data_IF_839006518626
#
_entry.id   IF_839006518626
#
_cell.length_a   1.000
_cell.length_b   1.000
_cell.length_c   1.000
_cell.angle_alpha   90.00
_cell.angle_beta   90.00
_cell.angle_gamma   90.00
#
_symmetry.space_group_name_H-M   'P 1'
#
loop_
_entity.id
_entity.type
_entity.pdbx_description
1 polymer ?
#
# COMPACT_ATOMS: atom_id res chain seq x y z
N UNK A 1 21.58 45.67 13.69
CA UNK A 1 21.96 44.43 15.37
C UNK A 1 21.36 43.37 14.86
N UNK A 2 21.54 42.10 15.00
CA UNK A 2 21.09 41.04 14.26
C UNK A 2 20.11 40.05 15.77
N UNK A 3 19.37 39.96 15.31
CA UNK A 3 18.86 38.72 16.08
C UNK A 3 17.96 38.00 15.34
N UNK A 4 18.60 36.69 14.61
CA UNK A 4 18.61 35.62 15.15
C UNK A 4 17.75 35.05 14.60
N UNK A 5 17.60 33.80 13.15
CA UNK A 5 17.00 32.84 12.67
C UNK A 5 16.96 31.48 13.89
N UNK A 6 15.94 31.59 14.17
CA UNK A 6 15.26 30.32 14.77
C UNK A 6 14.19 29.78 13.94
N UNK A 7 13.49 29.89 12.63
CA UNK A 7 12.94 29.01 12.17
C UNK A 7 13.16 27.52 12.51
N UNK A 8 13.15 26.92 13.52
CA UNK A 8 13.23 25.74 14.06
C UNK A 8 12.77 25.16 12.91
N UNK A 9 13.59 23.84 12.15
CA UNK A 9 12.82 23.32 10.94
C UNK A 9 11.85 22.64 11.93
N UNK A 10 10.96 22.31 11.40
CA UNK A 10 9.99 21.60 11.43
C UNK A 10 10.26 19.76 11.72
N UNK A 11 11.08 19.50 12.37
CA UNK A 11 10.88 17.87 11.95
C UNK A 11 9.90 17.28 11.34
N UNK A 12 9.37 17.03 10.16
CA UNK A 12 8.42 16.50 9.44
C UNK A 12 7.58 14.93 10.23
N UNK A 13 7.33 14.94 11.00
CA UNK A 13 6.31 13.79 12.00
C UNK A 13 5.41 13.48 11.40
N UNK A 14 5.26 11.79 11.40
CA UNK A 14 4.44 11.01 10.87
C UNK A 14 3.47 11.09 12.52
N UNK A 15 2.14 10.95 12.09
CA UNK A 15 1.59 11.18 13.09
C UNK A 15 0.39 9.30 12.01
N UNK A 16 0.88 7.99 13.20
CA UNK A 16 1.22 6.63 13.02
C UNK A 16 -1.25 6.27 13.09
N UNK A 17 -1.89 7.43 13.51
CA UNK A 17 -3.03 7.51 13.37
C UNK A 17 -3.62 8.59 13.45
N UNK A 18 -4.21 8.88 11.79
CA UNK A 18 -4.97 10.24 11.38
C UNK A 18 -6.35 9.57 10.53
N UNK A 19 -6.25 8.44 10.23
CA UNK A 19 -7.38 8.57 9.67
C UNK A 19 -8.39 7.83 10.81
N UNK A 20 -9.85 8.08 9.88
CA UNK A 20 -10.82 7.70 11.19
C UNK A 20 -11.87 6.89 10.12
N UNK A 21 -11.24 5.81 9.24
CA UNK A 21 -12.27 4.98 8.89
C UNK A 21 -11.95 3.72 8.67
N UNK A 22 -11.74 2.75 9.39
CA UNK A 22 -11.43 1.87 9.31
C UNK A 22 -12.13 1.01 8.19
N UNK A 23 -12.06 -0.47 7.91
CA UNK A 23 -12.59 -1.16 6.64
C UNK A 23 -13.66 -1.52 7.71
N UNK A 24 -13.84 -1.70 8.93
CA UNK A 24 -14.61 -2.22 9.40
C UNK A 24 -15.89 -1.25 10.12
N UNK A 25 -15.74 0.12 8.94
CA UNK A 25 -16.64 0.95 8.93
C UNK A 25 -16.84 1.71 7.80
N UNK A 26 -16.69 0.93 6.83
CA UNK A 26 -16.72 1.12 5.46
C UNK A 26 -18.27 0.79 5.09
N UNK A 27 -19.15 2.04 4.17
CA UNK A 27 -20.36 1.95 3.77
C UNK A 27 -20.62 0.36 3.16
N UNK A 28 -19.65 0.28 1.80
CA UNK A 28 -19.40 -0.97 0.83
C UNK A 28 -18.16 -1.75 1.36
N UNK A 29 -18.39 -3.28 1.24
CA UNK A 29 -17.50 -3.77 1.35
C UNK A 29 -16.95 -3.89 0.53
N UNK A 30 -17.56 -4.31 -0.80
CA UNK A 30 -17.21 -4.27 -2.30
C UNK A 30 -16.35 -3.17 -2.62
N UNK A 31 -16.90 -1.99 -2.20
CA UNK A 31 -16.31 -0.35 -2.89
C UNK A 31 -14.77 -0.25 -2.13
N UNK A 32 -14.97 -0.72 -1.07
CA UNK A 32 -13.58 -1.06 0.09
C UNK A 32 -12.24 -1.88 -0.40
N UNK A 33 -12.68 -3.19 -0.94
CA UNK A 33 -12.01 -4.25 -1.12
C UNK A 33 -11.53 -4.04 -2.52
N UNK A 34 -12.48 -3.37 -3.69
CA UNK A 34 -11.85 -2.96 -5.01
C UNK A 34 -10.23 -2.50 -4.76
N UNK A 35 -10.25 -1.89 -3.84
CA UNK A 35 -8.71 -1.12 -3.84
C UNK A 35 -7.30 -2.18 -3.78
N UNK A 36 -8.23 -3.38 -3.03
CA UNK A 36 -7.10 -4.72 -2.90
C UNK A 36 -7.17 -5.74 -4.37
N UNK A 37 -7.88 -5.63 -5.15
CA UNK A 37 -7.63 -6.50 -6.08
C UNK A 37 -6.57 -7.16 -6.17
N UNK A 38 -5.76 -6.40 -6.50
CA UNK A 38 -4.38 -6.82 -7.23
C UNK A 38 -3.65 -7.76 -6.26
N UNK A 39 -3.90 -8.01 -5.02
CA UNK A 39 -2.76 -9.16 -3.91
C UNK A 39 -3.75 -10.16 -4.16
N UNK A 40 -5.42 -10.13 -3.94
CA UNK A 40 -5.79 -11.13 -3.95
C UNK A 40 -6.05 -11.99 -5.86
N UNK A 41 -6.14 -11.50 -6.93
CA UNK A 41 -6.00 -11.93 -7.99
C UNK A 41 -4.14 -12.97 -8.14
N UNK A 42 -3.29 -12.08 -7.61
CA UNK A 42 -2.12 -12.81 -7.96
C UNK A 42 -1.99 -13.50 -6.49
N UNK A 43 -2.32 -13.57 -5.85
CA UNK A 43 -2.48 -15.17 -5.10
C UNK A 43 -3.12 -16.06 -5.40
N UNK A 44 -4.30 -15.49 -5.95
CA UNK A 44 -5.24 -16.67 -6.78
C UNK A 44 -4.35 -17.23 -7.97
N UNK A 45 -4.06 -16.46 -9.11
CA UNK A 45 -2.90 -16.86 -9.95
C UNK A 45 -1.75 -17.96 -9.97
N UNK A 46 -1.34 -17.34 -8.78
CA UNK A 46 -0.33 -18.37 -8.08
C UNK A 46 -0.89 -19.63 -7.69
N UNK A 47 -1.53 -19.65 -6.86
CA UNK A 47 -2.45 -20.87 -6.41
C UNK A 47 -2.93 -21.91 -7.37
N UNK A 48 -3.92 -21.24 -8.21
CA UNK A 48 -4.36 -21.88 -9.39
C UNK A 48 -3.88 -21.86 -11.13
N UNK A 49 -2.36 -21.60 -10.94
CA UNK A 49 -1.73 -21.42 -12.40
C UNK A 49 -2.25 -20.98 -13.31
N UNK A 50 -3.22 -20.17 -12.71
CA UNK A 50 -3.96 -19.60 -14.18
C UNK A 50 -5.12 -18.34 -13.56
N UNK A 51 -4.58 -17.48 -14.50
CA UNK A 51 -5.36 -15.78 -14.78
C UNK A 51 -6.80 -16.10 -14.56
N UNK A 52 -7.04 -16.98 -15.47
CA UNK A 52 -8.38 -17.09 -15.84
C UNK A 52 -9.05 -17.86 -14.42
N UNK A 53 -8.33 -18.82 -14.16
CA UNK A 53 -9.40 -19.40 -13.48
C UNK A 53 -9.03 -18.62 -11.64
N UNK A 54 -8.49 -17.86 -11.65
CA UNK A 54 -7.90 -16.64 -10.84
C UNK A 54 -9.05 -15.59 -10.76
N UNK A 55 -9.83 -15.08 -11.81
CA UNK A 55 -10.67 -13.66 -12.09
C UNK A 55 -12.03 -14.43 -12.17
N UNK A 56 -12.08 -15.68 -12.55
CA UNK A 56 -13.11 -16.61 -12.03
C UNK A 56 -13.57 -16.63 -10.59
N UNK A 57 -12.49 -17.15 -10.03
CA UNK A 57 -12.91 -17.22 -8.30
C UNK A 57 -12.53 -15.69 -7.44
N UNK A 58 -12.20 -14.73 -8.35
CA UNK A 58 -12.38 -13.41 -8.12
C UNK A 58 -13.91 -12.68 -7.93
N UNK A 59 -14.14 -13.06 -8.87
CA UNK A 59 -15.80 -12.79 -9.12
C UNK A 59 -16.72 -13.01 -8.37
N UNK A 60 -17.08 -14.43 -8.32
CA UNK A 60 -17.19 -15.19 -6.85
C UNK A 60 -17.00 -14.61 -5.49
N UNK A 61 -15.78 -14.21 -5.48
CA UNK A 61 -15.71 -13.48 -4.17
C UNK A 61 -16.34 -11.75 -4.05
N UNK A 62 -16.28 -11.12 -5.10
CA UNK A 62 -16.91 -9.87 -5.37
C UNK A 62 -18.64 -9.87 -5.25
N UNK A 63 -19.24 -10.97 -5.94
CA UNK A 63 -20.52 -11.24 -6.24
C UNK A 63 -21.09 -11.34 -4.55
N UNK A 64 -20.14 -12.19 -3.64
CA UNK A 64 -20.96 -12.31 -2.32
C UNK A 64 -20.82 -11.42 -1.26
N UNK A 65 -19.48 -10.60 -1.62
CA UNK A 65 -19.36 -9.20 -1.04
C UNK A 65 -20.35 -7.52 -1.39
N UNK A 66 -20.85 -7.96 -2.77
CA UNK A 66 -21.80 -6.92 -3.17
C UNK A 66 -23.39 -7.76 -2.47
N UNK A 67 -23.66 -8.57 -2.01
CA UNK A 67 -24.63 -9.56 -1.79
C UNK A 67 -24.85 -9.05 0.20
N UNK A 68 -23.66 -9.63 0.33
CA UNK A 68 -23.87 -10.01 1.97
C UNK A 68 -22.65 -9.36 2.95
N UNK A 69 -21.83 -8.30 2.21
CA UNK A 69 -21.07 -7.47 2.57
C UNK A 69 -19.91 -8.35 3.52
N UNK A 70 -19.72 -7.58 4.80
CA UNK A 70 -18.61 -8.07 5.19
C UNK A 70 -19.35 -9.43 6.57
N UNK A 71 -20.31 -9.72 6.65
CA UNK A 71 -21.32 -10.36 7.32
C UNK A 71 -20.46 -10.00 8.73
N UNK A 72 -20.45 -11.07 9.60
CA UNK A 72 -19.68 -11.01 10.90
C UNK A 72 -18.72 -11.61 11.41
N UNK A 73 -17.98 -11.40 10.05
CA UNK A 73 -16.65 -11.35 9.95
C UNK A 73 -15.92 -9.85 9.36
N UNK A 74 -16.57 -9.01 9.85
CA UNK A 74 -15.96 -7.60 9.92
C UNK A 74 -14.95 -6.99 10.99
N UNK A 75 -13.65 -8.00 11.48
CA UNK A 75 -13.35 -7.78 12.41
C UNK A 75 -11.17 -7.89 12.24
N UNK A 76 -10.22 -7.65 12.74
CA UNK A 76 -9.32 -7.55 12.89
C UNK A 76 -8.69 -7.04 11.90
N UNK A 77 -7.66 -7.19 11.15
CA UNK A 77 -7.06 -6.86 9.87
C UNK A 77 -7.15 -7.24 8.77
N UNK A 78 -7.74 -6.33 7.31
CA UNK A 78 -8.25 -6.59 6.21
C UNK A 78 -7.26 -7.59 5.36
N UNK A 79 -6.22 -7.79 5.54
CA UNK A 79 -5.29 -9.00 5.26
C UNK A 79 -5.91 -9.84 5.08
N UNK A 80 -6.14 -10.50 6.70
CA UNK A 80 -6.42 -11.93 7.25
C UNK A 80 -7.63 -12.10 6.74
N UNK A 81 -8.68 -11.18 6.74
CA UNK A 81 -10.01 -11.40 6.10
C UNK A 81 -9.98 -11.85 4.70
N UNK A 82 -9.17 -11.35 3.54
CA UNK A 82 -9.37 -10.91 2.20
C UNK A 82 -8.67 -12.52 2.19
N UNK A 83 -7.19 -12.96 2.13
CA UNK A 83 -6.85 -14.23 2.41
C UNK A 83 -7.77 -15.67 2.93
N UNK A 84 -8.77 -15.47 3.91
CA UNK A 84 -9.57 -16.34 4.24
C UNK A 84 -10.41 -16.57 2.96
N UNK A 85 -11.05 -15.16 2.13
CA UNK A 85 -11.58 -15.13 1.35
C UNK A 85 -11.32 -15.77 -0.25
N UNK A 86 -9.95 -15.22 -0.63
CA UNK A 86 -8.93 -16.18 -1.50
C UNK A 86 -9.16 -17.47 -1.49
N UNK A 87 -9.35 -18.30 -0.27
CA UNK A 87 -8.94 -19.70 -0.14
C UNK A 87 -10.51 -19.90 -0.64
N UNK A 88 -11.23 -19.36 0.18
CA UNK A 88 -12.73 -20.00 0.40
C UNK A 88 -13.25 -19.59 -1.35
N UNK A 89 -12.93 -18.79 -1.89
CA UNK A 89 -13.05 -18.48 -3.41
C UNK A 89 -12.49 -19.67 -4.74
N UNK A 90 -11.04 -19.83 -3.95
CA UNK A 90 -10.42 -20.62 -4.98
C UNK A 90 -10.52 -22.00 -4.78
N UNK A 91 -11.66 -22.36 -3.15
CA UNK A 91 -12.12 -23.07 -2.68
C UNK A 91 -13.18 -23.91 -3.62
N UNK A 92 -14.50 -23.07 -4.03
CA UNK A 92 -15.81 -22.98 -4.93
C UNK A 92 -15.10 -23.17 -6.23
N UNK A 93 -14.04 -22.22 -6.79
CA UNK A 93 -13.77 -22.61 -8.09
C UNK A 93 -12.76 -24.41 -8.46
N UNK A 94 -12.27 -24.26 -8.01
CA UNK A 94 -12.07 -25.96 -7.90
C UNK A 94 -13.13 -26.96 -8.21
N UNK A 95 -14.05 -26.84 -6.93
CA UNK A 95 -15.22 -27.84 -7.21
C UNK A 95 -15.89 -27.51 -8.59
N UNK A 96 -16.13 -26.64 -9.55
CA UNK A 96 -16.83 -26.48 -10.52
C UNK A 96 -15.39 -26.28 -11.56
N UNK A 97 -14.58 -26.62 -11.72
CA UNK A 97 -13.55 -27.37 -12.02
C UNK A 97 -13.27 -29.16 -12.52
N UNK A 98 -12.75 -29.25 -13.70
CA UNK A 98 -12.42 -30.80 -14.01
C UNK A 98 -11.48 -31.55 -12.98
N UNK A 99 -12.12 -32.89 -12.54
CA UNK A 99 -10.65 -33.14 -11.76
C UNK A 99 -8.90 -33.54 -12.16
N UNK A 100 -8.92 -33.48 -13.36
CA UNK A 100 -7.73 -32.90 -13.77
C UNK A 100 -6.94 -31.88 -13.81
N UNK A 101 -7.56 -30.91 -13.71
CA UNK A 101 -7.51 -29.72 -13.16
C UNK A 101 -7.30 -29.48 -11.78
N UNK A 102 -7.75 -30.13 -11.07
CA UNK A 102 -7.57 -29.79 -9.58
C UNK A 102 -6.38 -30.41 -9.04
N UNK A 103 -5.54 -31.21 -9.92
CA UNK A 103 -4.67 -32.27 -9.19
C UNK A 103 -3.28 -31.11 -8.87
N UNK A 104 -2.88 -31.29 -7.80
CA UNK A 104 -1.43 -30.37 -7.30
C UNK A 104 -1.87 -28.51 -6.53
N UNK A 105 -3.31 -28.49 -6.76
CA UNK A 105 -3.59 -27.28 -5.82
C UNK A 105 -3.38 -27.75 -4.22
N UNK A 106 -2.70 -27.03 -3.67
CA UNK A 106 -2.31 -27.14 -2.15
C UNK A 106 -2.95 -25.62 -1.67
N UNK A 107 -4.53 -25.91 -1.31
CA UNK A 107 -5.36 -24.39 -0.68
C UNK A 107 -5.06 -24.26 0.91
N UNK A 108 -3.96 -25.32 1.49
CA UNK A 108 -3.52 -25.15 2.47
C UNK A 108 -2.14 -24.38 2.81
N UNK A 109 -1.11 -24.25 1.49
CA UNK A 109 -0.24 -23.68 1.25
C UNK A 109 -0.44 -22.17 1.58
N UNK A 110 -1.80 -21.56 1.75
CA UNK A 110 -2.03 -19.80 1.20
C UNK A 110 -2.61 -19.72 2.81
N UNK A 111 -1.43 -19.69 3.87
CA UNK A 111 -2.01 -18.96 5.40
C UNK A 111 -1.38 -17.22 5.28
N UNK A 112 -2.13 -17.12 6.86
CA UNK A 112 -1.90 -15.18 7.17
C UNK A 112 -0.47 -15.07 7.22
N UNK A 113 1.02 -16.04 7.15
CA UNK A 113 1.89 -15.63 7.13
C UNK A 113 2.49 -15.77 6.12
N UNK A 114 2.00 -16.20 4.91
CA UNK A 114 2.38 -17.03 3.67
C UNK A 114 3.54 -15.52 3.06
N UNK A 115 4.36 -15.64 2.37
CA UNK A 115 5.74 -14.88 1.90
C UNK A 115 5.13 -14.09 0.96
N UNK A 116 4.30 -14.68 -0.47
CA UNK A 116 3.58 -14.59 -1.54
C UNK A 116 2.57 -13.39 -1.29
N UNK A 117 1.65 -13.92 0.01
CA UNK A 117 0.32 -13.37 0.65
C UNK A 117 1.32 -11.91 0.72
N UNK A 118 1.74 -11.97 1.41
CA UNK A 118 2.52 -10.54 2.69
C UNK A 118 3.25 -9.40 1.40
N UNK A 119 4.00 -10.42 0.27
CA UNK A 119 4.70 -9.41 -0.38
C UNK A 119 3.43 -8.85 -1.77
N UNK A 120 2.66 -9.32 -1.88
CA UNK A 120 1.83 -9.10 -2.91
C UNK A 120 0.89 -7.84 -2.27
N UNK A 121 0.85 -8.05 -0.59
CA UNK A 121 -0.17 -7.09 0.04
C UNK A 121 0.39 -5.85 0.13
N UNK A 122 2.14 -6.15 0.55
CA UNK A 122 2.98 -4.75 0.91
C UNK A 122 2.65 -4.29 -0.62
N UNK A 123 3.20 -4.97 -2.03
CA UNK A 123 3.00 -4.00 -3.45
C UNK A 123 2.16 -3.40 -3.35
N UNK A 124 0.69 -3.66 -3.10
CA UNK A 124 -0.16 -3.02 -3.36
C UNK A 124 -0.60 -1.94 -2.44
N UNK A 125 -0.32 -2.02 -1.28
CA UNK A 125 0.40 -0.59 -0.29
C UNK A 125 1.23 0.41 -0.49
N UNK A 126 2.32 0.06 -0.88
CA UNK A 126 3.51 1.30 -1.56
C UNK A 126 2.58 1.74 -2.98
N UNK A 127 1.91 1.05 -4.09
CA UNK A 127 1.65 1.12 -5.05
C UNK A 127 0.57 2.37 -4.78
N UNK A 128 -0.63 1.83 -3.32
CA UNK A 128 -1.45 3.24 -3.20
C UNK A 128 -0.93 4.36 -3.07
N UNK A 129 0.25 4.05 -1.86
CA UNK A 129 0.27 5.47 -1.52
C UNK A 129 1.55 5.89 -2.33
N UNK A 130 2.30 5.29 -3.33
CA UNK A 130 2.40 6.41 -4.51
C UNK A 130 1.59 7.35 -5.17
N UNK A 131 0.82 6.61 -5.79
CA UNK A 131 -0.66 7.22 -6.80
C UNK A 131 -0.89 8.43 -5.71
N UNK A 132 -1.01 8.27 -4.37
CA UNK A 132 -1.56 9.08 -3.15
C UNK A 132 -0.90 10.46 -3.11
N UNK A 133 0.62 10.26 -3.21
CA UNK A 133 1.79 10.87 -3.01
C UNK A 133 1.65 12.27 -4.95
N UNK A 134 1.32 11.40 -6.09
CA UNK A 134 1.16 11.59 -7.49
C UNK A 134 0.20 12.65 -7.02
N UNK A 135 -1.02 12.17 -6.74
CA UNK A 135 -2.37 13.00 -6.71
C UNK A 135 -1.56 13.99 -5.83
N UNK A 136 -1.16 14.46 -4.68
CA UNK A 136 -0.88 15.39 -3.72
C UNK A 136 -0.29 16.32 -4.47
N UNK A 137 0.80 16.08 -5.67
CA UNK A 137 1.46 17.02 -6.57
C UNK A 137 0.76 17.47 -7.48
N UNK A 138 -0.27 16.56 -7.81
CA UNK A 138 -1.20 17.12 -8.78
C UNK A 138 -1.90 17.94 -8.38
N UNK A 139 -2.05 18.36 -7.57
CA UNK A 139 -3.35 19.18 -6.44
C UNK A 139 -2.21 20.28 -5.95
N UNK A 140 -0.78 20.36 -5.75
CA UNK A 140 -0.08 21.44 -5.32
C UNK A 140 1.04 20.95 -6.56
N UNK A 141 1.32 22.22 -7.69
CA UNK A 141 2.27 21.64 -8.68
C UNK A 141 3.64 21.85 -8.28
N UNK A 142 3.34 23.22 -7.32
CA UNK A 142 4.51 24.18 -6.74
C UNK A 142 5.53 23.60 -5.93
N UNK A 143 5.48 22.23 -5.46
CA UNK A 143 5.99 21.74 -5.08
C UNK A 143 6.02 19.81 -5.15
N UNK A 144 7.10 19.52 -6.13
CA UNK A 144 6.93 18.48 -6.92
C UNK A 144 7.53 17.41 -6.12
N UNK A 145 6.74 16.85 -4.65
CA UNK A 145 7.18 16.23 -3.90
C UNK A 145 6.96 14.43 -4.44
N UNK A 146 6.52 13.67 -5.98
CA UNK A 146 6.02 12.84 -6.10
C UNK A 146 7.60 12.73 -7.19
N UNK A 147 8.02 13.80 -8.20
CA UNK A 147 8.72 13.87 -9.12
C UNK A 147 9.93 13.78 -8.51
N UNK A 148 10.30 14.42 -7.52
CA UNK A 148 11.18 14.29 -6.78
C UNK A 148 12.16 12.74 -5.85
N UNK A 149 10.71 12.41 -5.18
CA UNK A 149 10.68 10.89 -4.18
C UNK A 149 11.27 10.05 -5.08
N UNK A 150 10.51 10.18 -6.16
CA UNK A 150 10.55 8.98 -7.11
C UNK A 150 11.68 8.45 -7.84
N UNK A 151 12.72 9.58 -8.72
CA UNK A 151 13.63 10.09 -8.65
C UNK A 151 14.76 9.35 -8.08
N UNK A 152 14.71 10.07 -6.76
CA UNK A 152 15.63 9.39 -5.55
C UNK A 152 15.57 8.03 -5.01
N UNK A 153 14.32 7.38 -5.48
CA UNK A 153 13.95 6.29 -4.86
C UNK A 153 14.25 5.14 -5.77
N UNK A 154 14.23 5.29 -7.37
CA UNK A 154 15.10 4.72 -7.98
C UNK A 154 16.61 4.77 -8.34
N UNK A 155 17.27 5.65 -7.65
CA UNK A 155 18.52 6.12 -7.58
C UNK A 155 18.75 6.72 -6.41
N UNK A 156 18.88 5.31 -5.32
CA UNK A 156 19.55 5.84 -4.28
C UNK A 156 20.80 6.51 -3.69
N UNK A 157 22.00 6.04 -4.15
CA UNK A 157 23.11 6.93 -4.45
C UNK A 157 23.62 7.90 -5.17
N UNK A 158 22.52 8.73 -5.76
CA UNK A 158 22.48 9.76 -6.99
C UNK A 158 22.82 10.67 -5.78
N UNK A 159 23.39 11.99 -6.65
CA UNK A 159 23.82 13.20 -6.00
C UNK A 159 22.12 13.91 -6.17
N UNK A 160 21.72 15.13 -5.36
CA UNK A 160 21.08 15.93 -5.33
C UNK A 160 21.27 16.97 -7.10
N UNK A 161 22.41 16.75 -7.51
CA UNK A 161 22.14 17.45 -9.01
C UNK A 161 22.26 16.26 -9.77
N UNK A 162 22.14 14.97 -9.77
CA UNK A 162 21.84 14.01 -10.74
C UNK A 162 20.52 13.88 -10.77
N UNK A 163 19.89 13.65 -9.42
CA UNK A 163 18.25 13.88 -9.10
C UNK A 163 17.56 14.77 -9.55
N UNK A 164 18.19 16.44 -9.72
CA UNK A 164 17.52 16.98 -10.31
C UNK A 164 17.59 16.68 -12.16
N UNK A 165 18.65 16.66 -12.57
CA UNK A 165 19.27 16.49 -13.81
C UNK A 165 17.48 15.35 -14.07
N UNK A 166 17.52 14.19 -13.91
CA UNK A 166 16.86 13.03 -14.18
C UNK A 166 15.42 14.14 -13.90
N UNK A 167 15.07 14.49 -13.06
CA UNK A 167 13.80 14.99 -12.87
C UNK A 167 13.55 15.95 -13.96
N UNK A 168 14.32 16.71 -13.96
CA UNK A 168 13.98 17.59 -15.62
C UNK A 168 14.02 16.51 -16.75
N UNK A 169 15.01 15.95 -17.00
CA UNK A 169 14.67 14.87 -18.10
C UNK A 169 13.26 14.13 -17.71
N UNK A 170 12.83 13.27 -16.75
CA UNK A 170 11.68 13.07 -16.78
C UNK A 170 10.15 13.73 -16.52
N UNK A 171 10.14 14.90 -16.16
CA UNK A 171 9.10 15.38 -15.79
C UNK A 171 9.02 16.46 -16.03
N UNK A 172 10.15 17.24 -17.09
CA UNK A 172 10.53 18.71 -17.66
C UNK A 172 10.02 19.90 -16.43
N UNK A 173 10.65 19.42 -15.54
CA UNK A 173 10.82 20.36 -13.89
C UNK A 173 12.21 20.48 -13.37
N UNK A 174 12.60 22.00 -14.07
CA UNK A 174 13.67 22.39 -13.37
C UNK A 174 14.10 22.88 -12.26
N UNK A 175 15.03 21.79 -11.53
CA UNK A 175 15.00 22.55 -9.94
C UNK A 175 16.95 22.18 -9.92
N UNK A 176 17.07 23.23 -9.12
CA UNK A 176 18.52 23.58 -8.12
C UNK A 176 18.47 22.27 -7.29
N UNK A 177 19.82 21.77 -7.41
CA UNK A 177 20.20 20.47 -5.85
C UNK A 177 19.48 21.00 -4.65
N UNK A 178 19.73 22.55 -4.19
CA UNK A 178 19.00 23.06 -2.88
C UNK A 178 17.69 22.83 -2.95
N UNK A 179 16.82 22.94 -4.49
CA UNK A 179 15.50 23.02 -3.88
C UNK A 179 15.27 21.35 -4.12
N UNK A 180 15.92 20.30 -4.57
CA UNK A 180 15.96 18.62 -4.36
C UNK A 180 15.88 18.50 -2.86
N UNK A 181 16.88 18.95 -1.55
CA UNK A 181 17.31 18.53 -0.87
C UNK A 181 16.10 19.02 -0.18
N UNK A 182 15.27 20.52 -0.16
CA UNK A 182 14.36 21.20 0.09
C UNK A 182 13.26 20.39 0.32
N UNK A 183 13.04 19.43 -0.79
CA UNK A 183 11.51 18.98 -1.13
C UNK A 183 11.82 17.38 -0.94
N UNK A 184 12.81 16.75 -0.82
CA UNK A 184 13.59 15.18 -0.27
C UNK A 184 12.47 14.82 1.12
N UNK A 185 12.83 15.76 1.55
CA UNK A 185 12.69 16.03 3.37
C UNK A 185 11.24 15.51 3.44
N UNK A 186 10.11 16.42 2.79
CA UNK A 186 9.01 15.89 3.14
C UNK A 186 8.32 15.57 2.42
N UNK A 187 8.90 15.35 1.11
CA UNK A 187 8.30 14.33 0.59
C UNK A 187 8.60 12.64 1.09
N UNK A 188 9.78 12.57 1.70
CA UNK A 188 9.89 11.29 2.48
C UNK A 188 9.18 11.34 3.39
N UNK A 189 8.21 12.37 4.23
CA UNK A 189 7.83 12.38 5.41
C UNK A 189 6.10 12.04 4.94
N UNK A 190 5.92 12.57 4.30
CA UNK A 190 4.50 12.67 3.44
C UNK A 190 4.73 11.43 2.90
N UNK A 191 5.32 10.80 2.27
CA UNK A 191 5.17 9.04 1.81
C UNK A 191 4.70 8.50 2.81
N UNK A 192 5.54 8.43 4.17
CA UNK A 192 5.71 7.64 5.25
C UNK A 192 4.28 7.52 6.35
N UNK A 193 3.88 8.83 6.21
CA UNK A 193 2.25 9.29 6.53
C UNK A 193 1.75 8.57 5.60
N UNK A 194 1.19 8.33 4.06
CA UNK A 194 0.22 7.71 3.41
C UNK A 194 0.83 6.04 3.55
N UNK A 195 1.42 6.00 3.89
CA UNK A 195 1.91 4.08 3.92
C UNK A 195 0.95 4.52 5.76
N UNK A 196 1.54 4.88 6.41
CA UNK A 196 0.48 4.98 7.64
C UNK A 196 -0.98 5.19 7.88
N UNK A 197 -0.86 6.03 6.78
CA UNK A 197 -2.76 5.92 6.66
C UNK A 197 -3.28 4.49 6.22
N UNK A 198 -2.73 4.25 4.72
CA UNK A 198 -2.91 3.03 4.40
C UNK A 198 -3.30 1.62 5.11
N UNK A 199 -2.37 1.55 6.09
CA UNK A 199 -2.10 1.11 7.12
C UNK A 199 -3.46 0.44 7.59
N UNK A 200 -3.66 2.28 8.77
CA UNK A 200 -4.54 2.68 9.83
C UNK A 200 -6.00 2.19 9.39
N UNK A 201 -6.12 2.18 7.90
CA UNK A 201 -7.61 2.34 7.05
C UNK A 201 -7.82 0.70 7.09
N UNK A 202 -7.02 0.02 6.81
CA UNK A 202 -6.65 -1.55 7.24
C UNK A 202 -7.18 -2.25 8.26
N UNK A 203 -7.00 -1.84 9.31
CA UNK A 203 -7.44 -2.45 10.98
C UNK A 203 -8.34 -1.72 11.24
N UNK A 204 -9.14 -2.73 12.30
CA UNK A 204 -10.15 -2.45 12.71
C UNK A 204 -10.36 -1.15 13.51
N UNK A 205 -9.36 -1.58 14.80
CA UNK A 205 -9.73 -0.30 16.27
C UNK A 205 -7.66 -0.08 15.87
N UNK A 206 -7.26 0.59 15.29
CA UNK A 206 -5.75 0.68 14.81
C UNK A 206 -5.01 1.81 16.23
N UNK A 207 -4.57 1.16 17.08
CA UNK A 207 -3.36 1.97 17.80
C UNK A 207 -1.93 2.34 17.02
N UNK A 208 -1.15 2.87 17.74
CA UNK A 208 0.35 3.21 17.56
C UNK A 208 1.15 1.99 17.47
N UNK A 209 1.08 1.12 18.44
CA UNK A 209 1.61 -0.35 18.30
C UNK A 209 1.38 -0.90 17.53
N UNK A 210 -0.24 -1.48 17.03
CA UNK A 210 -0.68 -2.01 15.43
C UNK A 210 -0.17 -1.78 14.29
N UNK A 211 0.20 -0.40 13.93
CA UNK A 211 0.69 0.02 13.36
C UNK A 211 2.11 -0.08 12.94
N UNK A 212 2.70 0.00 14.15
CA UNK A 212 3.86 -0.49 13.88
C UNK A 212 4.65 -2.01 13.92
N UNK A 213 3.51 -2.32 14.15
CA UNK A 213 3.87 -4.02 14.24
C UNK A 213 3.33 -4.27 12.50
N UNK A 214 2.24 -4.43 12.26
CA UNK A 214 2.09 -4.45 10.60
C UNK A 214 3.37 -3.54 10.23
N UNK A 215 3.79 -2.21 9.73
CA UNK A 215 4.92 -1.88 9.26
C UNK A 215 5.95 -2.41 9.43
N UNK A 216 6.77 -3.32 10.37
CA UNK A 216 7.32 -4.36 10.89
C UNK A 216 7.67 -5.52 10.10
N UNK A 217 6.09 -6.14 10.05
CA UNK A 217 6.05 -7.51 9.93
C UNK A 217 5.76 -7.58 8.48
N UNK A 218 5.21 -5.91 7.47
CA UNK A 218 5.20 -5.80 5.88
C UNK A 218 6.63 -5.35 5.44
N UNK A 219 7.87 -5.45 6.32
CA UNK A 219 8.64 -4.47 6.01
C UNK A 219 9.15 -3.60 5.73
N UNK A 220 8.10 -2.97 6.07
CA UNK A 220 8.00 -1.55 5.40
C UNK A 220 9.25 -0.67 6.48
N UNK A 221 9.34 -0.87 7.08
CA UNK A 221 10.03 0.35 8.01
C UNK A 221 10.93 1.06 7.90
N UNK A 222 11.55 0.80 6.75
CA UNK A 222 12.86 1.48 5.46
C UNK A 222 12.00 2.89 5.41
N UNK A 223 10.86 2.77 5.04
CA UNK A 223 9.46 3.81 4.46
C UNK A 223 9.78 5.32 5.87
N UNK A 224 10.01 4.89 6.43
CA UNK A 224 10.12 5.44 8.10
C UNK A 224 11.73 6.02 8.67
N UNK A 225 12.75 5.73 7.92
CA UNK A 225 14.02 5.65 8.29
C UNK A 225 14.26 7.53 7.74
N UNK A 226 14.72 7.77 9.59
CA UNK A 226 14.77 9.54 9.26
C UNK A 226 13.69 10.64 9.26
N UNK A 227 12.44 9.94 9.75
CA UNK A 227 11.44 10.53 9.85
C UNK A 227 11.09 10.32 11.20
N UNK A 228 10.75 11.73 11.87
CA UNK A 228 10.18 11.18 13.03
C UNK A 228 8.51 10.92 13.24
N UNK A 229 8.16 9.87 14.21
CA UNK A 229 6.79 9.57 14.13
C UNK A 229 6.53 9.03 15.94
#
# INVERSE_FOLDING_TARGET
>A
MLDSSSDSARKSSVNLVRSSHSWTEADSAAGFVLRYLSPMQRQLTLLLGSKEHADEALKILLAHLVQAGFGEHKRGRLRDFLVRGVRSCAKARLNDMPEAERAGVDLGSVTLGSKEWLSFWRDCMLERAWRALERHEHKQPDVPVFSVLSVATENPKASSEAVAAKVKEQFQIDLSAVQVDQVLTPARALFAQLIADEIVETLQSPTKNDVKEEIKLLGMAHAFNGVAV
#
